data_IF_222801150832
#
_entry.id   IF_222801150832
#
_cell.length_a   1.000
_cell.length_b   1.000
_cell.length_c   1.000
_cell.angle_alpha   90.00
_cell.angle_beta   90.00
_cell.angle_gamma   90.00
#
_symmetry.space_group_name_H-M   'P 1'
#
loop_
_entity.id
_entity.type
_entity.pdbx_description
1 polymer ?
#
# COMPACT_ATOMS: atom_id res chain seq x y z
N UNK A 1 43.86 -10.54 11.24
CA UNK A 1 42.63 -11.84 11.54
C UNK A 1 41.56 -11.57 11.82
N UNK A 2 40.46 -10.59 12.44
CA UNK A 2 39.61 -10.74 12.97
C UNK A 2 38.83 -10.61 11.68
N UNK A 3 39.03 -9.81 10.67
CA UNK A 3 38.71 -9.50 9.47
C UNK A 3 38.59 -10.52 8.66
N UNK A 4 39.22 -11.83 8.48
CA UNK A 4 38.98 -12.86 7.80
C UNK A 4 37.84 -14.08 8.60
N UNK A 5 38.30 -14.20 9.63
CA UNK A 5 37.10 -14.60 10.53
C UNK A 5 35.96 -14.19 10.58
N UNK A 6 35.87 -13.01 10.40
CA UNK A 6 34.23 -12.38 10.19
C UNK A 6 33.78 -12.91 8.88
N UNK A 7 34.51 -12.87 7.66
CA UNK A 7 34.39 -12.97 5.98
C UNK A 7 34.07 -14.65 5.62
N UNK A 8 34.63 -15.40 6.49
CA UNK A 8 34.33 -16.81 6.77
C UNK A 8 33.40 -17.36 7.65
N UNK A 9 32.65 -16.40 8.49
CA UNK A 9 31.87 -16.59 9.33
C UNK A 9 30.22 -16.46 8.67
N UNK A 10 30.34 -15.20 7.84
CA UNK A 10 29.53 -14.96 6.68
C UNK A 10 29.68 -15.96 5.87
N UNK A 11 30.57 -16.15 5.39
CA UNK A 11 30.13 -16.87 3.82
C UNK A 11 29.78 -18.21 4.07
N UNK A 12 29.69 -18.80 5.37
CA UNK A 12 29.63 -20.44 5.82
C UNK A 12 28.13 -19.98 6.63
N UNK A 13 27.50 -18.82 7.06
CA UNK A 13 25.74 -18.48 7.24
C UNK A 13 25.63 -18.26 6.13
N UNK A 14 25.98 -17.61 4.77
CA UNK A 14 25.35 -17.89 3.54
C UNK A 14 25.24 -19.07 2.57
N UNK A 15 25.95 -19.84 3.16
CA UNK A 15 25.49 -21.34 2.57
C UNK A 15 24.41 -21.62 3.08
N UNK A 16 24.10 -21.66 4.39
CA UNK A 16 23.19 -22.64 5.29
C UNK A 16 22.14 -21.63 5.57
N UNK A 17 22.01 -20.35 4.99
CA UNK A 17 20.77 -19.61 4.70
C UNK A 17 21.16 -18.66 3.63
N UNK A 18 20.74 -19.04 2.86
CA UNK A 18 20.75 -18.07 1.10
C UNK A 18 20.30 -17.61 0.93
N UNK A 19 20.56 -16.24 0.78
CA UNK A 19 19.67 -15.15 0.71
C UNK A 19 18.96 -15.42 0.00
N UNK A 20 17.39 -14.74 -0.61
CA UNK A 20 16.61 -14.75 -1.10
C UNK A 20 15.79 -13.82 -2.09
N UNK A 21 15.65 -13.46 -3.00
CA UNK A 21 14.67 -12.39 -3.52
C UNK A 21 13.38 -12.63 -3.39
N UNK A 22 12.97 -11.51 -2.29
CA UNK A 22 11.84 -11.39 -1.59
C UNK A 22 10.57 -11.38 -2.86
N UNK A 23 10.62 -10.92 -4.10
CA UNK A 23 9.94 -11.22 -4.58
C UNK A 23 9.77 -12.73 -5.31
N UNK A 24 10.53 -13.58 -5.55
CA UNK A 24 10.02 -14.45 -6.30
C UNK A 24 11.17 -15.94 -5.77
N UNK A 25 11.75 -15.65 -4.95
CA UNK A 25 12.27 -16.57 -3.65
C UNK A 25 13.67 -17.43 -4.75
N UNK A 26 13.90 -16.83 -5.84
CA UNK A 26 15.45 -17.80 -6.33
C UNK A 26 16.39 -16.92 -5.00
N UNK A 27 17.38 -18.06 -5.09
CA UNK A 27 18.24 -17.69 -4.20
C UNK A 27 19.62 -16.78 -4.86
N UNK A 28 19.53 -15.23 -4.08
CA UNK A 28 20.52 -14.79 -4.86
C UNK A 28 22.26 -14.91 -4.32
N UNK A 29 22.83 -14.36 -4.83
CA UNK A 29 24.56 -14.67 -4.84
C UNK A 29 25.05 -14.05 -3.12
N UNK A 30 26.20 -15.19 -2.68
CA UNK A 30 26.65 -14.72 -1.66
C UNK A 30 26.99 -13.29 -1.72
N UNK A 31 27.11 -12.34 -2.12
CA UNK A 31 27.71 -11.09 -2.22
C UNK A 31 26.65 -9.90 -2.76
N UNK A 32 25.36 -10.11 -2.19
CA UNK A 32 23.93 -9.43 -3.25
C UNK A 32 23.50 -8.10 -2.10
N UNK A 33 23.52 -7.30 -1.18
CA UNK A 33 22.77 -6.93 0.15
C UNK A 33 21.52 -6.50 -1.05
N UNK A 34 20.92 -6.71 -2.36
CA UNK A 34 19.70 -6.46 -3.07
C UNK A 34 18.95 -7.49 -2.68
N UNK A 35 17.85 -7.08 -2.41
CA UNK A 35 16.44 -7.78 -1.46
C UNK A 35 15.50 -8.57 -3.01
N UNK A 36 15.99 -8.07 -4.47
CA UNK A 36 15.46 -8.60 -5.50
C UNK A 36 16.53 -9.07 -6.31
N UNK A 37 16.33 -9.97 -7.19
CA UNK A 37 17.31 -10.43 -8.30
C UNK A 37 16.90 -9.47 -9.42
N UNK A 38 17.81 -9.69 -10.59
CA UNK A 38 18.42 -8.63 -11.37
C UNK A 38 16.71 -9.12 -12.43
N UNK A 39 15.98 -9.84 -12.64
CA UNK A 39 14.59 -10.01 -13.61
C UNK A 39 13.90 -9.60 -12.71
N UNK A 40 13.74 -9.75 -11.38
CA UNK A 40 12.49 -9.24 -10.30
C UNK A 40 12.51 -7.51 -10.38
N UNK A 41 13.95 -7.30 -10.26
CA UNK A 41 14.42 -6.02 -10.72
C UNK A 41 13.93 -4.91 -11.69
N UNK A 42 14.11 -5.53 -13.02
CA UNK A 42 13.83 -5.04 -14.04
C UNK A 42 12.39 -5.12 -14.47
N UNK A 43 11.69 -6.16 -14.29
CA UNK A 43 10.06 -6.06 -13.89
C UNK A 43 9.59 -5.04 -12.92
N UNK A 44 10.16 -4.85 -12.08
CA UNK A 44 9.54 -3.49 -11.34
C UNK A 44 9.29 -2.47 -11.80
N UNK A 45 8.57 -2.17 -12.80
CA UNK A 45 8.16 -1.02 -13.57
C UNK A 45 7.03 -0.40 -12.92
N UNK A 46 7.23 1.07 -12.33
CA UNK A 46 6.39 2.26 -11.98
C UNK A 46 5.16 2.19 -12.71
N UNK A 47 3.79 2.34 -12.57
CA UNK A 47 2.78 2.66 -13.22
C UNK A 47 2.98 3.98 -14.05
N UNK A 48 2.97 4.23 -14.87
CA UNK A 48 3.22 6.10 -15.76
C UNK A 48 1.98 6.62 -15.15
N UNK A 49 2.39 7.82 -14.37
CA UNK A 49 1.53 8.47 -13.87
C UNK A 49 0.42 9.27 -14.86
N UNK A 50 1.08 9.98 -16.01
CA UNK A 50 0.59 10.63 -17.22
C UNK A 50 -0.66 9.68 -17.88
N UNK A 51 -0.67 8.66 -17.70
CA UNK A 51 -1.65 7.68 -18.04
C UNK A 51 -2.79 6.93 -17.05
N UNK A 52 -2.79 8.00 -15.88
CA UNK A 52 -3.31 7.47 -15.13
C UNK A 52 -4.98 8.43 -14.89
N UNK A 53 -6.03 7.65 -13.86
CA UNK A 53 -6.63 8.67 -13.48
C UNK A 53 -6.75 9.51 -12.65
N UNK A 54 -7.10 10.86 -12.54
CA UNK A 54 -6.09 11.89 -11.62
C UNK A 54 -6.84 11.74 -10.44
N UNK A 55 -8.01 11.29 -9.98
CA UNK A 55 -8.52 10.78 -8.52
C UNK A 55 -7.83 9.75 -8.35
N UNK A 56 -8.09 7.90 -9.00
CA UNK A 56 -8.17 7.04 -7.92
C UNK A 56 -6.56 6.43 -8.37
N UNK A 57 -5.87 6.97 -9.46
CA UNK A 57 -4.36 6.61 -9.87
C UNK A 57 -5.13 5.22 -10.44
N UNK A 58 -5.85 4.98 -11.60
CA UNK A 58 -5.95 3.64 -12.18
C UNK A 58 -5.29 3.83 -13.39
N UNK A 59 -4.68 2.95 -13.54
CA UNK A 59 -4.21 3.19 -15.17
C UNK A 59 -4.76 3.09 -16.61
N UNK A 60 -4.13 3.64 -17.40
CA UNK A 60 -4.67 3.08 -19.13
C UNK A 60 -6.14 3.81 -19.25
N UNK A 61 -5.89 5.05 -18.59
CA UNK A 61 -6.75 6.22 -18.80
C UNK A 61 -6.02 6.81 -20.45
N UNK A 62 -7.29 7.11 -21.34
CA UNK A 62 -7.17 7.88 -22.45
C UNK A 62 -6.93 9.23 -21.89
N UNK A 63 -5.88 9.91 -22.49
CA UNK A 63 -5.61 11.23 -22.20
C UNK A 63 -6.75 11.50 -22.71
N UNK A 64 -7.48 13.14 -21.77
CA UNK A 64 -8.58 13.79 -22.24
C UNK A 64 -7.83 14.99 -21.91
N UNK A 65 -7.66 16.26 -23.31
CA UNK A 65 -7.34 17.87 -23.31
C UNK A 65 -8.27 18.55 -22.53
N UNK A 66 -7.40 19.36 -21.56
CA UNK A 66 -8.42 20.30 -20.65
C UNK A 66 -8.75 19.66 -19.41
N UNK A 67 -8.66 18.00 -19.22
CA UNK A 67 -9.65 17.52 -18.04
C UNK A 67 -8.39 16.39 -18.09
N UNK A 68 -8.97 16.37 -16.54
CA UNK A 68 -8.46 15.55 -15.75
C UNK A 68 -9.24 14.08 -15.42
N UNK A 69 -8.96 13.11 -16.37
CA UNK A 69 -9.72 11.94 -16.73
C UNK A 69 -10.04 11.07 -15.29
N UNK A 70 -11.26 10.84 -15.46
CA UNK A 70 -11.76 9.83 -13.72
C UNK A 70 -12.21 8.49 -14.82
N UNK A 71 -11.74 7.80 -13.81
CA UNK A 71 -12.47 6.35 -14.54
C UNK A 71 -13.95 6.25 -13.68
N UNK A 72 -13.98 4.90 -14.69
CA UNK A 72 -15.79 4.68 -14.14
C UNK A 72 -16.00 3.92 -12.83
N UNK A 73 -15.05 4.31 -12.04
CA UNK A 73 -15.21 3.56 -10.86
C UNK A 73 -15.17 4.81 -9.28
N UNK A 74 -14.68 6.14 -9.93
CA UNK A 74 -14.72 7.15 -9.49
C UNK A 74 -15.44 7.90 -9.81
N UNK A 75 -16.76 7.44 -11.00
CA UNK A 75 -17.90 8.25 -11.52
C UNK A 75 -19.36 7.79 -10.15
N UNK A 76 -18.63 6.14 -9.83
CA UNK A 76 -19.87 5.69 -9.19
C UNK A 76 -19.40 5.80 -7.46
N UNK A 77 -18.10 6.05 -7.25
CA UNK A 77 -17.53 6.06 -5.94
C UNK A 77 -17.94 7.59 -4.88
N UNK A 78 -18.22 7.68 -4.01
CA UNK A 78 -18.34 8.61 -3.35
C UNK A 78 -16.52 9.53 -3.31
N UNK A 79 -16.51 10.38 -3.56
CA UNK A 79 -15.60 11.21 -3.40
C UNK A 79 -14.89 11.65 -2.46
N UNK A 80 -14.39 10.84 -1.26
CA UNK A 80 -13.76 10.94 -0.02
C UNK A 80 -12.42 11.31 0.17
N UNK A 81 -12.11 11.15 -0.82
CA UNK A 81 -10.74 11.57 -0.79
C UNK A 81 -9.96 12.52 -2.02
N UNK A 82 -8.83 12.75 -2.16
CA UNK A 82 -8.53 14.48 -3.11
C UNK A 82 -7.60 13.93 -4.02
N UNK A 83 -7.37 12.60 -3.46
CA UNK A 83 -6.26 11.70 -4.73
C UNK A 83 -6.10 10.30 -3.76
N UNK A 84 -5.40 9.52 -5.13
CA UNK A 84 -4.97 8.34 -4.57
C UNK A 84 -3.89 8.10 -5.74
N UNK A 85 -2.36 7.23 -5.59
CA UNK A 85 -1.52 6.48 -5.77
C UNK A 85 -1.51 5.37 -5.85
N UNK A 86 -1.18 4.15 -6.79
CA UNK A 86 -0.37 2.83 -7.21
C UNK A 86 0.59 2.99 -7.51
N UNK A 87 1.84 2.48 -6.61
CA UNK A 87 2.89 2.59 -7.20
C UNK A 87 3.53 1.69 -8.57
N UNK A 88 2.85 0.08 -8.38
CA UNK A 88 3.07 -1.08 -9.00
C UNK A 88 1.62 -1.37 -9.67
N UNK A 89 1.89 -2.31 -10.67
CA UNK A 89 0.75 -3.01 -10.61
C UNK A 89 1.05 -4.35 -9.60
N UNK A 90 -0.02 -4.91 -9.51
CA UNK A 90 -0.47 -6.13 -8.62
C UNK A 90 0.38 -7.31 -9.14
N UNK A 91 0.03 -7.25 -10.42
CA UNK A 91 0.69 -8.69 -11.16
C UNK A 91 2.20 -8.69 -11.84
N UNK A 92 3.16 -7.45 -11.14
CA UNK A 92 4.35 -7.41 -10.97
C UNK A 92 5.12 -7.87 -9.68
N UNK A 93 6.67 -7.93 -9.51
CA UNK A 93 7.37 -8.22 -8.36
C UNK A 93 6.68 -7.71 -7.00
N UNK A 94 6.24 -6.26 -7.52
CA UNK A 94 5.78 -6.07 -6.17
C UNK A 94 4.33 -6.26 -5.43
N UNK A 95 3.82 -7.17 -6.40
CA UNK A 95 1.96 -7.60 -6.00
C UNK A 95 2.66 -9.16 -5.22
N UNK A 96 3.88 -9.59 -5.48
CA UNK A 96 4.46 -10.83 -5.12
C UNK A 96 4.64 -10.46 -3.97
N UNK A 97 5.24 -9.78 -3.61
CA UNK A 97 6.20 -8.67 -2.23
C UNK A 97 4.79 -8.61 -1.14
N UNK A 98 3.81 -7.68 -1.92
CA UNK A 98 2.63 -8.09 -0.98
C UNK A 98 1.83 -8.80 -0.62
N UNK A 99 1.96 -10.28 -1.56
CA UNK A 99 1.34 -11.30 -0.78
C UNK A 99 1.83 -12.26 -0.12
N UNK A 100 3.69 -11.97 -0.21
CA UNK A 100 4.20 -12.43 0.92
C UNK A 100 4.55 -11.87 2.13
N UNK A 101 4.48 -10.59 2.24
CA UNK A 101 3.76 -9.85 3.14
C UNK A 101 2.44 -9.83 4.37
N UNK A 102 1.43 -10.63 3.24
CA UNK A 102 0.53 -10.96 3.60
C UNK A 102 -0.26 -11.91 3.94
N UNK A 103 0.83 -13.34 3.59
CA UNK A 103 1.07 -14.81 3.95
C UNK A 103 2.02 -15.50 4.61
N UNK A 104 3.27 -14.88 4.31
CA UNK A 104 4.47 -15.32 4.92
C UNK A 104 5.18 -14.68 6.00
N UNK A 105 4.61 -13.60 6.85
CA UNK A 105 4.79 -12.60 7.20
C UNK A 105 6.47 -11.95 7.12
N UNK A 106 6.71 -11.72 5.91
CA UNK A 106 7.81 -10.94 5.86
C UNK A 106 7.74 -9.68 5.84
N UNK A 107 8.60 -9.44 6.91
CA UNK A 107 8.43 -7.59 7.68
C UNK A 107 9.04 -7.04 6.60
N UNK A 108 9.93 -7.44 6.20
CA UNK A 108 11.35 -6.36 5.42
C UNK A 108 10.75 -6.28 4.12
N UNK A 109 9.64 -6.92 3.97
CA UNK A 109 9.20 -6.95 2.34
C UNK A 109 7.91 -5.01 2.42
N UNK A 110 7.76 -5.21 3.27
CA UNK A 110 7.18 -4.01 3.90
C UNK A 110 7.82 -2.66 3.24
N UNK A 111 9.21 -2.52 4.09
CA UNK A 111 10.05 -1.70 4.49
C UNK A 111 10.97 -1.56 2.73
N UNK A 112 11.01 -2.74 1.91
CA UNK A 112 11.22 -2.92 0.53
C UNK A 112 9.96 -2.03 -0.43
N UNK A 113 9.29 -2.74 -0.55
CA UNK A 113 8.30 -2.18 -0.80
C UNK A 113 7.76 0.23 -1.10
N UNK A 114 7.90 0.52 0.44
CA UNK A 114 7.86 1.30 0.39
C UNK A 114 9.04 1.74 0.00
N UNK A 115 10.70 1.64 0.36
CA UNK A 115 11.80 2.40 -0.39
C UNK A 115 11.46 2.21 -2.54
N UNK A 116 11.31 0.87 -2.57
CA UNK A 116 10.47 1.09 -4.18
C UNK A 116 9.83 1.80 -4.57
N UNK A 117 9.05 2.25 -4.22
CA UNK A 117 7.58 2.84 -4.20
C UNK A 117 7.87 4.62 -4.44
N UNK A 118 9.40 4.69 -3.67
CA UNK A 118 9.93 5.91 -3.74
C UNK A 118 9.31 7.03 -5.24
N UNK A 119 10.05 6.70 -5.62
CA UNK A 119 10.39 7.38 -7.15
C UNK A 119 9.06 7.72 -7.54
N UNK A 120 7.65 6.99 -7.78
CA UNK A 120 6.57 7.37 -7.75
C UNK A 120 5.75 8.21 -6.26
N UNK A 121 5.70 8.06 -5.36
CA UNK A 121 5.49 8.45 -3.91
C UNK A 121 5.99 9.78 -4.01
N UNK A 122 7.20 10.08 -3.82
CA UNK A 122 7.96 11.26 -3.52
C UNK A 122 7.31 12.41 -4.06
N UNK A 123 6.86 12.65 -5.72
CA UNK A 123 6.27 13.72 -5.58
C UNK A 123 5.00 14.07 -5.29
N UNK A 124 4.29 13.11 -5.49
CA UNK A 124 2.77 12.78 -4.74
C UNK A 124 2.72 13.09 -3.35
N UNK A 125 3.45 12.57 -2.04
CA UNK A 125 3.65 13.17 -1.17
C UNK A 125 4.01 14.42 -0.27
N UNK A 126 5.43 14.86 -1.19
CA UNK A 126 6.27 16.08 -1.06
C UNK A 126 5.20 17.21 -1.18
N UNK A 127 4.38 16.77 -2.60
CA UNK A 127 4.14 18.04 -3.05
C UNK A 127 2.53 18.32 -3.19
N UNK A 128 1.72 17.09 -3.54
CA UNK A 128 0.80 16.97 -3.71
C UNK A 128 -0.49 16.90 -2.26
N UNK A 129 0.15 15.92 -1.54
CA UNK A 129 -0.82 15.11 -0.43
C UNK A 129 -0.57 15.95 1.07
N UNK A 130 0.75 16.93 0.98
CA UNK A 130 1.58 16.75 2.15
C UNK A 130 0.98 16.08 3.88
N UNK A 131 1.23 15.25 3.88
CA UNK A 131 0.43 15.15 5.04
C UNK A 131 0.90 15.17 6.20
N UNK A 132 0.11 15.66 7.37
CA UNK A 132 0.69 15.63 8.74
C UNK A 132 0.15 14.50 9.76
N UNK A 133 -0.42 13.44 8.89
CA UNK A 133 -0.40 12.15 9.87
C UNK A 133 -0.62 11.37 8.89
N UNK A 134 -0.05 9.85 8.97
CA UNK A 134 -0.44 8.55 8.10
C UNK A 134 -0.88 7.58 8.81
N UNK A 135 -2.11 7.11 8.21
CA UNK A 135 -3.13 6.22 8.71
C UNK A 135 -3.23 5.04 8.37
N UNK A 136 -2.86 3.46 8.81
CA UNK A 136 -3.08 2.40 7.92
C UNK A 136 -4.56 2.05 8.09
N UNK A 137 -4.80 1.69 7.05
CA UNK A 137 -6.29 1.31 6.62
C UNK A 137 -6.35 -0.02 7.80
N UNK A 138 -7.41 -0.37 8.62
CA UNK A 138 -8.00 -1.56 9.36
C UNK A 138 -8.16 -2.65 8.93
N UNK A 139 -7.20 -3.69 9.33
CA UNK A 139 -8.00 -5.37 8.75
C UNK A 139 -9.45 -5.60 9.61
N UNK A 140 -10.86 -6.53 10.13
CA UNK A 140 -10.85 -7.09 10.56
C UNK A 140 -9.94 -7.43 11.57
N UNK A 141 -10.58 -7.34 12.97
CA UNK A 141 -10.00 -8.36 14.48
C UNK A 141 -9.41 -9.88 13.91
N UNK A 142 -10.72 -10.24 13.67
CA UNK A 142 -10.26 -11.80 13.04
C UNK A 142 -9.10 -12.39 11.93
N UNK A 143 -8.86 -11.64 10.99
CA UNK A 143 -7.68 -11.70 9.76
C UNK A 143 -6.57 -11.06 11.06
N UNK A 144 -6.65 -10.39 11.80
CA UNK A 144 -5.85 -9.57 12.70
C UNK A 144 -4.85 -11.03 13.42
N UNK A 145 -5.23 -11.49 14.19
CA UNK A 145 -5.15 -12.88 14.62
C UNK A 145 -5.18 -13.75 14.28
N UNK A 146 -5.69 -14.17 12.99
CA UNK A 146 -5.14 -15.07 11.83
C UNK A 146 -3.97 -14.32 11.37
N UNK A 147 -3.66 -13.26 11.22
CA UNK A 147 -2.33 -13.17 10.55
C UNK A 147 -1.08 -12.61 11.57
N UNK A 148 -1.42 -12.56 12.78
CA UNK A 148 -0.32 -11.53 13.85
C UNK A 148 -0.68 -10.29 13.46
N UNK A 149 -0.26 -9.86 12.76
CA UNK A 149 -0.35 -8.38 12.15
C UNK A 149 -1.59 -7.49 10.71
N UNK A 150 -0.86 -6.20 11.08
CA UNK A 150 -2.10 -5.63 10.08
C UNK A 150 -0.95 -5.05 8.66
N UNK A 151 -1.23 -5.37 7.51
CA UNK A 151 -0.02 -5.46 6.44
C UNK A 151 0.37 -3.63 5.95
N UNK A 152 -1.19 -3.27 6.10
CA UNK A 152 -1.19 -1.87 5.88
C UNK A 152 -0.52 -1.28 7.08
N UNK A 153 -0.34 -1.39 8.36
CA UNK A 153 0.16 -0.83 9.57
C UNK A 153 1.95 -1.28 9.39
N UNK A 154 2.53 -1.94 9.01
CA UNK A 154 3.53 -2.28 8.58
C UNK A 154 4.55 -1.29 7.63
N UNK A 155 3.33 -1.69 6.47
CA UNK A 155 3.97 -0.05 4.96
C UNK A 155 4.00 1.22 5.71
N UNK A 156 2.83 1.61 6.58
CA UNK A 156 2.41 2.87 6.84
C UNK A 156 3.77 3.34 7.90
N UNK A 157 4.25 2.10 8.72
CA UNK A 157 5.65 2.52 9.76
C UNK A 157 6.30 2.92 8.82
N UNK A 158 7.25 1.97 7.66
CA UNK A 158 7.97 2.33 6.68
C UNK A 158 7.99 3.80 5.90
N UNK A 159 6.76 3.99 5.32
CA UNK A 159 6.52 5.19 5.13
C UNK A 159 6.82 5.86 5.99
N UNK A 160 6.12 6.03 7.26
CA UNK A 160 6.44 7.65 8.43
C UNK A 160 7.51 7.64 8.72
N UNK A 161 8.62 6.40 8.85
CA UNK A 161 9.87 6.62 8.57
C UNK A 161 10.92 7.07 7.76
N UNK A 162 10.24 6.69 6.18
CA UNK A 162 10.89 7.82 5.25
C UNK A 162 10.41 9.11 4.99
N UNK A 163 9.13 9.64 5.49
CA UNK A 163 9.02 10.70 5.43
C UNK A 163 9.13 11.90 6.15
N UNK A 164 9.16 11.18 7.68
CA UNK A 164 9.35 11.53 8.98
C UNK A 164 8.18 12.36 9.44
N UNK A 165 6.80 11.71 9.25
CA UNK A 165 5.54 11.90 9.83
C UNK A 165 5.06 11.53 10.13
N UNK A 166 4.55 11.84 11.65
CA UNK A 166 3.31 10.83 12.43
C UNK A 166 2.68 9.91 12.61
N UNK A 167 3.12 8.42 12.20
CA UNK A 167 2.08 7.26 12.07
C UNK A 167 1.15 7.39 13.30
N UNK A 168 0.07 7.88 12.83
CA UNK A 168 -1.55 7.16 13.67
C UNK A 168 -2.08 5.66 13.46
N UNK A 169 -1.21 5.13 14.02
CA UNK A 169 -1.61 3.69 14.15
C UNK A 169 -3.29 3.43 14.55
N UNK A 170 -3.41 4.01 15.21
CA UNK A 170 -4.81 3.08 15.93
C UNK A 170 -6.36 4.81 15.44
N UNK A 171 -5.82 5.26 14.63
CA UNK A 171 -7.29 6.49 14.37
C UNK A 171 -7.89 6.13 13.62
N UNK A 172 -7.95 5.05 13.24
CA UNK A 172 -9.50 4.21 12.46
C UNK A 172 -9.71 2.74 13.27
N UNK A 173 -10.70 2.31 13.44
CA UNK A 173 -10.88 1.24 13.59
C UNK A 173 -12.25 0.59 12.74
N UNK A 174 -11.75 -0.88 12.05
CA UNK A 174 -12.78 -1.43 11.35
C UNK A 174 -14.07 -2.17 12.40
N UNK A 175 -15.69 -1.51 12.37
CA UNK A 175 -16.55 -1.95 13.61
C UNK A 175 -16.95 -3.34 12.55
N UNK A 176 -17.20 -3.58 11.56
CA UNK A 176 -18.26 -4.57 10.56
C UNK A 176 -17.42 -5.59 10.08
N UNK A 177 -17.59 -6.86 10.68
CA UNK A 177 -17.10 -7.90 9.82
C UNK A 177 -17.80 -7.74 8.58
N UNK A 178 -16.92 -7.84 7.55
CA UNK A 178 -17.58 -8.21 6.22
C UNK A 178 -16.83 -9.33 5.36
N UNK A 179 -17.11 -9.49 4.98
CA UNK A 179 -16.34 -11.15 4.31
C UNK A 179 -15.00 -10.25 3.26
N UNK A 180 -13.95 -11.16 2.58
CA UNK A 180 -12.92 -10.82 1.37
C UNK A 180 -13.36 -10.37 0.56
N UNK A 181 -13.60 -9.35 -0.07
CA UNK A 181 -13.76 -8.62 -1.39
C UNK A 181 -13.39 -9.37 -2.71
N UNK A 182 -12.47 -9.51 -2.54
CA UNK A 182 -11.82 -10.91 -3.42
C UNK A 182 -12.96 -12.39 -4.05
N UNK A 183 -14.23 -12.30 -3.16
CA UNK A 183 -15.33 -12.62 -3.42
C UNK A 183 -16.31 -12.35 -3.75
N UNK A 184 -16.36 -11.00 -4.22
CA UNK A 184 -17.01 -10.10 -4.42
C UNK A 184 -17.56 -9.94 -5.75
N UNK A 185 -18.49 -10.19 -6.76
CA UNK A 185 -18.52 -10.45 -7.70
C UNK A 185 -18.86 -8.81 -8.67
N UNK A 186 -18.87 -7.82 -7.79
CA UNK A 186 -19.29 -6.70 -8.51
C UNK A 186 -18.91 -5.39 -7.83
N UNK A 187 -18.98 -4.62 -8.40
CA UNK A 187 -17.85 -3.17 -7.68
C UNK A 187 -19.68 -2.78 -6.52
N UNK A 188 -20.78 -2.83 -7.29
CA UNK A 188 -21.77 -2.75 -6.12
C UNK A 188 -21.54 -2.92 -4.93
N UNK A 189 -21.71 -4.65 -4.66
CA UNK A 189 -21.27 -5.27 -3.91
C UNK A 189 -19.96 -5.05 -2.77
N UNK A 190 -18.71 -4.85 -3.63
CA UNK A 190 -17.56 -4.21 -2.90
C UNK A 190 -17.76 -2.78 -2.22
N UNK A 191 -18.61 -1.99 -2.93
CA UNK A 191 -18.75 -0.75 -1.78
C UNK A 191 -20.14 -0.68 -0.87
N UNK A 192 -20.93 -2.04 -1.16
CA UNK A 192 -21.77 -2.16 0.28
C UNK A 192 -21.52 -2.78 1.57
N UNK A 193 -20.45 -3.54 0.98
CA UNK A 193 -19.69 -4.83 1.76
C UNK A 193 -18.82 -3.30 2.87
N UNK A 194 -18.17 -2.57 2.72
CA UNK A 194 -17.49 -1.47 3.19
C UNK A 194 -17.98 -0.05 3.47
N UNK A 195 -19.74 0.27 3.52
CA UNK A 195 -20.26 1.54 3.64
C UNK A 195 -20.15 1.25 5.01
N UNK A 196 -19.83 2.05 6.00
CA UNK A 196 -19.76 2.71 7.17
C UNK A 196 -18.97 1.35 8.02
N UNK A 197 -18.03 0.89 6.89
CA UNK A 197 -16.95 -0.28 7.54
C UNK A 197 -16.22 0.43 8.96
N UNK A 198 -16.01 1.25 8.86
CA UNK A 198 -15.05 2.33 9.67
C UNK A 198 -15.32 3.62 10.43
N UNK A 199 -14.75 3.63 11.57
CA UNK A 199 -14.60 4.92 12.28
C UNK A 199 -13.82 5.43 12.92
N UNK A 200 -13.48 7.25 13.31
CA UNK A 200 -11.95 7.41 14.28
C UNK A 200 -12.52 7.01 15.70
N UNK A 201 -11.63 6.56 16.43
CA UNK A 201 -11.35 5.78 17.35
C UNK A 201 -11.39 7.21 18.16
N UNK A 202 -10.54 8.21 18.13
CA UNK A 202 -9.80 9.59 18.77
C UNK A 202 -10.15 10.71 17.66
N UNK A 203 -11.11 11.57 17.63
CA UNK A 203 -11.11 12.87 17.09
C UNK A 203 -9.58 13.86 17.00
N UNK A 204 -9.08 13.77 17.98
CA UNK A 204 -8.37 14.53 18.13
C UNK A 204 -7.11 14.27 17.55
N UNK A 205 -7.00 12.98 17.43
CA UNK A 205 -5.78 12.41 16.36
C UNK A 205 -5.82 12.98 14.84
N UNK A 206 -6.98 13.07 14.92
CA UNK A 206 -7.37 13.49 13.04
C UNK A 206 -7.61 14.93 13.06
N UNK A 207 -8.29 15.50 13.79
CA UNK A 207 -9.35 16.81 13.73
C UNK A 207 -8.48 17.86 12.64
N UNK A 208 -8.84 18.39 11.83
CA UNK A 208 -8.05 19.21 10.87
C UNK A 208 -6.79 19.11 10.44
N UNK A 209 -6.49 17.69 9.93
CA UNK A 209 -5.34 16.87 9.64
C UNK A 209 -5.24 16.97 8.46
N UNK A 210 -4.36 16.78 7.45
CA UNK A 210 -3.86 15.82 6.38
C UNK A 210 -3.71 14.48 6.29
N UNK A 211 -4.33 13.63 6.07
CA UNK A 211 -4.25 11.73 6.35
C UNK A 211 -3.75 11.35 5.12
N UNK A 212 -2.30 10.96 5.08
CA UNK A 212 -2.05 9.87 4.41
C UNK A 212 -2.85 8.38 4.50
N UNK A 213 -3.58 8.14 3.95
CA UNK A 213 -4.30 6.62 4.49
C UNK A 213 -3.34 5.84 3.40
N UNK A 214 -2.63 4.35 4.07
CA UNK A 214 -2.20 3.66 3.51
C UNK A 214 -3.09 1.90 3.58
N UNK A 215 -2.58 1.58 2.41
CA UNK A 215 -3.34 0.32 2.34
C UNK A 215 -2.17 -0.43 1.66
N UNK A 216 -2.26 -1.73 1.29
CA UNK A 216 -1.47 -3.08 0.79
C UNK A 216 -1.95 -3.07 -0.85
N UNK A 217 -3.09 -3.03 -1.02
CA UNK A 217 -3.79 -3.20 -2.47
C UNK A 217 -5.21 -2.11 -3.31
N UNK A 218 -4.88 -1.27 -3.93
CA UNK A 218 -6.01 -1.06 -4.51
C UNK A 218 -6.47 -1.52 -5.68
N UNK A 219 -8.23 -1.65 -5.85
CA UNK A 219 -8.65 -2.34 -6.63
C UNK A 219 -9.74 -1.18 -7.20
N UNK A 220 -11.13 -1.27 -6.63
CA UNK A 220 -11.87 -0.30 -7.38
C UNK A 220 -11.49 1.19 -6.12
N UNK A 221 -11.17 0.90 -5.65
CA UNK A 221 -10.78 2.09 -3.84
C UNK A 221 -12.30 1.88 -3.11
N UNK A 222 -12.48 1.16 -3.14
CA UNK A 222 -13.97 1.04 -2.32
C UNK A 222 -13.72 1.08 -0.73
N UNK A 223 -12.76 0.43 -0.13
CA UNK A 223 -12.17 0.50 0.90
C UNK A 223 -11.60 1.52 1.42
N UNK A 224 -10.53 1.98 0.69
CA UNK A 224 -9.99 3.44 0.33
C UNK A 224 -11.54 4.44 0.85
N UNK A 225 -11.65 4.60 -0.05
CA UNK A 225 -13.40 5.68 -0.07
C UNK A 225 -14.11 5.84 1.07
N UNK A 226 -13.84 4.38 2.06
CA UNK A 226 -14.94 4.23 3.02
C UNK A 226 -14.18 4.33 4.31
N UNK A 227 -12.88 4.23 4.28
CA UNK A 227 -11.96 4.17 5.37
C UNK A 227 -11.69 6.33 5.26
N UNK A 228 -11.42 6.97 4.08
CA UNK A 228 -11.36 8.11 4.11
C UNK A 228 -12.38 9.02 4.43
N UNK A 229 -14.28 8.16 4.03
CA UNK A 229 -15.39 9.14 4.61
C UNK A 229 -15.19 8.92 6.07
N UNK A 230 -15.01 7.77 6.80
CA UNK A 230 -14.58 7.88 7.82
C UNK A 230 -13.51 8.88 8.98
N UNK A 231 -12.55 9.01 8.33
CA UNK A 231 -11.48 10.07 8.61
C UNK A 231 -11.98 11.59 8.36
N UNK A 232 -12.53 12.00 7.28
CA UNK A 232 -13.74 13.31 6.93
C UNK A 232 -14.46 13.55 7.98
N UNK A 233 -15.30 12.46 8.68
CA UNK A 233 -16.49 12.54 9.44
C UNK A 233 -15.56 12.62 11.12
N UNK A 234 -14.84 11.77 11.36
CA UNK A 234 -13.74 12.63 12.27
C UNK A 234 -12.91 13.84 12.18
N UNK A 235 -12.91 14.40 11.31
CA UNK A 235 -12.32 16.27 11.27
C UNK A 235 -11.30 16.18 10.60
N UNK A 236 -10.83 14.89 9.76
CA UNK A 236 -9.67 15.44 8.81
C UNK A 236 -9.69 16.55 7.97
N UNK A 237 -9.00 17.15 7.46
CA UNK A 237 -9.36 17.94 6.56
C UNK A 237 -9.31 18.08 4.85
N UNK A 238 -8.34 17.16 4.67
CA UNK A 238 -7.97 16.42 3.61
C UNK A 238 -7.29 14.56 4.15
N UNK A 239 -8.25 13.71 2.65
CA UNK A 239 -7.60 12.23 2.91
C UNK A 239 -6.85 12.26 1.70
N UNK A 240 -6.03 11.92 1.49
CA UNK A 240 -4.85 10.85 0.35
C UNK A 240 -4.67 9.20 0.82
N UNK A 241 -4.52 8.62 -0.60
CA UNK A 241 -4.47 7.34 -0.68
C UNK A 241 -3.21 6.80 -1.45
N UNK A 242 -2.43 5.97 -0.63
CA UNK A 242 -1.54 5.47 -1.27
C UNK A 242 -1.40 3.76 -1.05
N UNK A 243 -0.68 3.18 -2.03
CA UNK A 243 -0.73 2.23 -2.05
C UNK A 243 0.18 1.48 -2.85
N UNK A 244 1.23 0.34 -2.74
CA UNK A 244 2.53 -0.25 -3.18
C UNK A 244 2.08 -0.93 -4.42
N UNK A 245 0.85 -1.46 -4.59
CA UNK A 245 0.09 -2.05 -5.64
C UNK A 245 -1.13 -1.83 -6.05
N UNK A 246 -1.22 -1.78 -7.31
CA UNK A 246 -3.09 -1.68 -7.99
C UNK A 246 -3.13 -3.52 -8.68
N UNK A 247 -3.87 -3.48 -7.87
CA UNK A 247 -5.02 -4.83 -8.84
C UNK A 247 -5.45 -3.93 -9.93
N UNK A 248 -6.25 -4.97 -11.09
CA UNK A 248 -7.01 -4.30 -11.50
C UNK A 248 -8.11 -4.28 -11.43
N UNK A 249 -9.49 -3.87 -12.70
CA UNK A 249 -10.46 -3.51 -12.36
C UNK A 249 -11.16 -4.65 -12.59
N UNK A 250 -10.90 -5.79 -13.66
CA UNK A 250 -11.24 -6.86 -14.08
C UNK A 250 -10.90 -8.15 -12.92
N UNK A 251 -11.80 -8.56 -12.52
CA UNK A 251 -12.00 -9.72 -11.53
C UNK A 251 -11.91 -10.80 -12.45
N UNK A 252 -10.64 -12.04 -12.37
CA UNK A 252 -10.73 -13.43 -12.49
C UNK A 252 -11.57 -13.56 -11.20
#
# INVERSE_FOLDING_TARGET
>A
MIGAIRSAIHESWSVLFPQVCIACLTCLGPSTDAPLCERCTSELVPIPLDTCCGHCGAPDMAPIIGKVPRCENCIRLPATFQGALSAFPYDSPAGAMVRRLKYQNLECAARWLAEFSRPSADPFISERARPDIIVPVPITFLREMNRGFNQAEELADAFAKIYGVPHERHALRRAKRTPPQARMASIAERIRNVTGAFHVVERESVAGKRALLIDDVMTTGATAASAAAALLEGGASAVYVFTPARGGAQGN
#
